data_IF_920027673478
#
_entry.id   IF_920027673478
#
_cell.length_a   1.000
_cell.length_b   1.000
_cell.length_c   1.000
_cell.angle_alpha   90.00
_cell.angle_beta   90.00
_cell.angle_gamma   90.00
#
_symmetry.space_group_name_H-M   'P 1'
#
loop_
_entity.id
_entity.type
_entity.pdbx_description
1 polymer ?
#
# COMPACT_ATOMS: atom_id res chain seq x y z
N UNK A 1 -17.57 -18.81 7.62
CA UNK A 1 -17.97 -17.37 7.46
C UNK A 1 -16.32 -16.80 8.24
N UNK A 2 -15.33 -16.67 7.72
CA UNK A 2 -14.12 -15.90 8.21
C UNK A 2 -13.63 -15.06 7.30
N UNK A 3 -14.02 -14.57 6.55
CA UNK A 3 -13.98 -13.53 5.33
C UNK A 3 -13.39 -12.12 6.25
N UNK A 4 -13.98 -12.17 7.60
CA UNK A 4 -13.99 -10.36 8.27
C UNK A 4 -12.73 -10.73 8.44
N UNK A 5 -11.50 -11.48 8.67
CA UNK A 5 -10.50 -11.60 9.61
C UNK A 5 -9.26 -11.29 8.85
N UNK A 6 -9.19 -10.96 7.38
CA UNK A 6 -8.18 -10.49 6.67
C UNK A 6 -8.09 -9.03 6.98
N UNK A 7 -9.03 -8.13 6.89
CA UNK A 7 -8.64 -6.62 6.59
C UNK A 7 -8.26 -5.84 8.15
N UNK A 8 -8.52 -6.17 9.14
CA UNK A 8 -7.96 -5.94 10.25
C UNK A 8 -6.68 -6.24 10.60
N UNK A 9 -6.41 -7.66 10.41
CA UNK A 9 -5.23 -7.97 10.20
C UNK A 9 -3.53 -7.11 9.18
N UNK A 10 -4.52 -7.23 7.81
CA UNK A 10 -3.60 -6.37 6.90
C UNK A 10 -3.96 -4.43 7.29
N UNK A 11 -4.90 -4.08 7.70
CA UNK A 11 -4.64 -2.66 8.21
C UNK A 11 -3.76 -2.39 9.31
N UNK A 12 -3.83 -3.30 10.18
CA UNK A 12 -2.80 -3.25 11.37
C UNK A 12 -1.30 -2.91 10.86
N UNK A 13 -1.00 -4.48 9.86
CA UNK A 13 0.42 -4.63 9.07
C UNK A 13 1.15 -3.53 8.49
N UNK A 14 -0.18 -2.56 7.95
CA UNK A 14 -0.21 -1.51 7.13
C UNK A 14 0.47 -0.12 8.23
N UNK A 15 0.15 -0.03 8.77
CA UNK A 15 -0.26 1.16 10.22
C UNK A 15 1.25 1.17 10.01
N UNK A 16 1.37 -0.22 11.03
CA UNK A 16 2.83 -0.50 11.71
C UNK A 16 4.20 -0.36 10.39
N UNK A 17 3.68 -0.91 9.50
CA UNK A 17 4.49 -0.65 8.40
C UNK A 17 4.66 0.86 7.98
N UNK A 18 4.06 1.66 8.17
CA UNK A 18 4.15 3.10 7.39
C UNK A 18 4.51 3.69 9.06
N UNK A 19 4.52 3.44 10.21
CA UNK A 19 4.93 4.21 11.66
C UNK A 19 6.54 3.97 11.16
N UNK A 20 6.69 2.33 11.10
CA UNK A 20 7.96 2.02 11.56
C UNK A 20 8.69 2.59 9.99
N UNK A 21 8.68 3.12 9.05
CA UNK A 21 8.94 3.64 7.94
C UNK A 21 9.32 5.10 7.67
N UNK A 22 10.20 5.65 7.61
CA UNK A 22 10.14 7.11 7.77
C UNK A 22 10.02 7.31 5.67
N UNK A 23 9.24 6.87 5.16
CA UNK A 23 9.06 7.30 3.49
C UNK A 23 9.29 8.65 3.43
N UNK A 24 9.82 9.51 2.12
CA UNK A 24 9.94 10.23 1.54
C UNK A 24 8.92 10.30 0.58
N UNK A 25 8.93 9.21 0.13
CA UNK A 25 8.30 9.27 -1.05
C UNK A 25 7.47 7.95 -1.21
N UNK A 26 5.99 9.25 -1.86
CA UNK A 26 4.54 8.34 -1.14
C UNK A 26 4.56 7.06 -2.20
N UNK A 27 5.53 6.80 -3.52
CA UNK A 27 5.35 5.96 -4.46
C UNK A 27 6.04 4.77 -3.70
N UNK A 28 6.80 4.67 -2.68
CA UNK A 28 7.82 3.77 -2.58
C UNK A 28 6.64 2.95 -0.83
N UNK A 29 5.57 3.94 -0.52
CA UNK A 29 5.13 3.61 0.95
C UNK A 29 3.14 2.74 -0.31
N UNK A 30 3.25 3.63 -0.72
CA UNK A 30 2.31 2.27 -1.87
C UNK A 30 2.75 1.23 -2.17
N UNK A 31 3.65 1.09 -3.01
CA UNK A 31 4.15 -0.11 -3.58
C UNK A 31 4.43 -1.28 -2.32
N UNK A 32 5.10 -0.37 -0.91
CA UNK A 32 5.38 -1.62 0.21
C UNK A 32 4.16 -2.31 0.95
N UNK A 33 2.92 -0.60 0.83
CA UNK A 33 1.11 -1.78 1.14
C UNK A 33 0.92 -2.63 0.15
N UNK A 34 0.84 -2.25 -0.92
CA UNK A 34 0.70 -3.07 -2.15
C UNK A 34 0.65 -4.55 -2.16
N UNK A 35 2.66 -4.75 -1.83
CA UNK A 35 3.62 -6.04 -1.56
C UNK A 35 2.79 -6.99 -0.61
N UNK A 36 2.41 -5.84 0.92
CA UNK A 36 2.08 -6.66 2.21
C UNK A 36 0.55 -7.76 1.75
N UNK A 37 -0.44 -6.70 0.78
CA UNK A 37 -1.51 -7.48 0.34
C UNK A 37 -1.58 -8.44 -0.40
N UNK A 38 -0.69 -8.55 -1.45
CA UNK A 38 -0.55 -9.27 -2.22
C UNK A 38 0.56 -10.54 -2.19
N UNK A 39 1.03 -10.31 -1.69
CA UNK A 39 2.46 -11.15 -0.82
C UNK A 39 2.00 -12.10 0.06
N UNK A 40 2.13 -11.19 1.23
CA UNK A 40 1.38 -11.85 2.64
C UNK A 40 0.48 -12.40 2.83
N UNK A 41 -0.74 -11.42 2.13
CA UNK A 41 -2.26 -11.77 2.49
C UNK A 41 -2.36 -12.92 1.52
N UNK A 42 -1.28 -12.87 0.52
CA UNK A 42 -2.25 -13.53 -1.05
C UNK A 42 -3.23 -13.20 -1.64
N UNK A 43 -3.49 -11.49 -1.46
CA UNK A 43 -4.61 -11.47 -2.34
C UNK A 43 -4.29 -11.38 -3.77
N UNK A 44 -5.24 -11.82 -4.60
CA UNK A 44 -4.93 -11.95 -6.14
C UNK A 44 -5.01 -10.57 -6.97
N UNK A 45 -5.39 -8.94 -5.92
CA UNK A 45 -5.05 -7.69 -6.83
C UNK A 45 -5.47 -7.18 -5.26
N UNK A 46 -4.38 -6.06 -5.73
CA UNK A 46 -4.63 -4.88 -4.70
C UNK A 46 -4.72 -3.16 -5.51
N UNK A 47 -5.58 -2.44 -5.20
CA UNK A 47 -5.58 -0.80 -5.53
C UNK A 47 -5.04 -0.29 -4.36
N UNK A 48 -4.15 0.66 -4.32
CA UNK A 48 -3.42 1.36 -2.77
C UNK A 48 -3.55 2.73 -3.71
N UNK A 49 -4.36 3.40 -2.94
CA UNK A 49 -4.15 5.21 -3.18
C UNK A 49 -3.78 5.64 -1.80
N UNK A 50 -2.46 6.35 -2.17
CA UNK A 50 -1.91 7.32 -1.36
C UNK A 50 -1.75 8.92 -1.39
N UNK A 51 -2.51 9.47 -0.56
CA UNK A 51 -3.13 10.62 -0.67
C UNK A 51 -2.13 12.02 0.03
N UNK A 52 -1.57 12.81 -0.01
CA UNK A 52 -0.56 13.11 0.45
C UNK A 52 -1.00 15.25 0.90
N UNK A 53 -2.23 15.03 1.71
CA UNK A 53 -2.85 16.16 1.87
C UNK A 53 -2.53 17.73 2.22
N UNK A 54 -0.89 17.05 2.85
CA UNK A 54 -0.50 18.61 3.47
C UNK A 54 0.67 19.00 2.29
N UNK A 55 0.92 18.11 1.22
CA UNK A 55 2.32 18.38 0.65
C UNK A 55 2.19 19.88 0.05
N UNK A 56 1.51 20.37 -0.03
CA UNK A 56 1.66 21.72 -1.12
C UNK A 56 1.22 23.04 -0.66
N UNK A 57 1.66 24.04 -0.28
CA UNK A 57 1.30 25.73 -0.45
C UNK A 57 1.43 25.69 -2.16
N UNK A 58 1.66 25.01 -2.89
CA UNK A 58 2.01 25.23 -4.55
C UNK A 58 0.85 24.23 -5.10
N UNK A 59 0.18 23.09 -4.88
CA UNK A 59 -0.48 22.53 -6.09
C UNK A 59 -1.15 21.68 -4.82
N UNK A 60 -2.94 21.59 -6.11
CA UNK A 60 -3.92 20.93 -5.20
C UNK A 60 -3.55 19.45 -5.41
N UNK A 61 -3.22 19.03 -4.02
CA UNK A 61 -3.37 17.51 -3.70
C UNK A 61 -2.52 16.80 -4.66
N UNK A 62 -1.51 16.96 -4.39
CA UNK A 62 -0.29 15.20 -5.28
C UNK A 62 -1.02 13.98 -3.95
N UNK A 63 -1.36 12.70 -5.06
CA UNK A 63 -1.89 11.76 -4.71
C UNK A 63 -1.23 10.54 -5.67
N UNK A 64 -0.85 9.19 -5.83
CA UNK A 64 -0.42 8.13 -6.20
C UNK A 64 -1.25 6.90 -6.38
N UNK A 65 -1.69 6.85 -7.00
CA UNK A 65 -2.59 5.50 -7.15
C UNK A 65 -1.91 4.49 -8.26
N UNK A 66 -1.77 2.73 -7.80
CA UNK A 66 -1.00 1.93 -8.09
C UNK A 66 -2.00 0.83 -7.62
N UNK A 67 -1.99 -0.30 -9.05
CA UNK A 67 -2.43 -1.45 -9.30
C UNK A 67 -2.12 -2.28 -9.19
N UNK A 68 -1.72 -3.68 -8.34
CA UNK A 68 -0.69 -4.59 -7.65
C UNK A 68 -2.10 -5.79 -7.99
N UNK A 69 -1.17 -6.82 -8.64
CA UNK A 69 -1.30 -8.04 -8.38
C UNK A 69 0.11 -9.30 -8.03
N UNK A 70 -0.30 -11.10 -7.66
CA UNK A 70 0.53 -11.02 -7.18
C UNK A 70 2.01 -11.45 -7.68
N UNK A 71 1.22 -11.75 -9.65
CA UNK A 71 2.57 -11.36 -10.84
C UNK A 71 3.34 -10.62 -10.79
N UNK A 72 2.90 -9.05 -10.63
CA UNK A 72 3.76 -7.72 -10.50
C UNK A 72 5.26 -7.98 -9.99
N UNK A 73 4.76 -8.80 -8.33
CA UNK A 73 6.13 -8.85 -7.73
C UNK A 73 6.79 -10.29 -7.63
N UNK A 74 6.36 -11.18 -8.54
CA UNK A 74 6.64 -12.54 -8.61
C UNK A 74 8.10 -12.30 -10.06
N UNK A 75 7.88 -10.94 -11.19
CA UNK A 75 8.65 -11.18 -12.50
C UNK A 75 9.73 -10.68 -12.32
N UNK A 76 10.29 -10.17 -11.11
CA UNK A 76 11.51 -9.23 -10.46
C UNK A 76 12.31 -10.87 -10.22
N UNK A 77 12.86 -11.46 -10.65
CA UNK A 77 13.93 -12.49 -10.62
C UNK A 77 14.66 -11.83 -12.26
#
# INVERSE_FOLDING_TARGET
PDDSFNYRTITKAIIQHVESSNYKLVEALATAIARICVVNHQADYVQVRVHKPTALRFSDSVGVVIERTRDDFLQRG
#
